data_IF_303352561685
#
_entry.id   IF_303352561685
#
_cell.length_a   1.000
_cell.length_b   1.000
_cell.length_c   1.000
_cell.angle_alpha   90.00
_cell.angle_beta   90.00
_cell.angle_gamma   90.00
#
_symmetry.space_group_name_H-M   'P 1'
#
loop_
_entity.id
_entity.type
_entity.pdbx_description
1 polymer ?
#
# COMPACT_ATOMS: atom_id res chain seq x y z
N UNK A 1 8.71 6.82 -29.20
CA UNK A 1 7.90 7.84 -28.57
C UNK A 1 7.81 7.27 -26.80
N UNK A 2 8.74 6.73 -26.54
CA UNK A 2 9.06 6.21 -24.88
C UNK A 2 10.31 6.41 -24.53
N UNK A 3 10.95 7.40 -24.45
CA UNK A 3 12.22 7.72 -24.06
C UNK A 3 12.66 8.75 -23.50
N UNK A 4 11.83 9.77 -24.17
CA UNK A 4 12.39 11.06 -23.55
C UNK A 4 11.52 11.99 -22.01
N UNK A 5 10.44 11.64 -22.43
CA UNK A 5 9.47 11.99 -21.24
C UNK A 5 9.96 12.00 -19.75
N UNK A 6 10.95 10.41 -19.61
CA UNK A 6 11.62 10.39 -18.65
C UNK A 6 12.56 11.59 -18.29
N UNK A 7 13.54 12.18 -18.69
CA UNK A 7 14.38 12.97 -18.23
C UNK A 7 14.01 13.86 -18.28
N UNK A 8 13.33 14.25 -19.09
CA UNK A 8 12.92 16.40 -19.46
C UNK A 8 11.60 17.06 -17.92
N UNK A 9 10.73 16.16 -17.83
CA UNK A 9 9.73 16.36 -16.89
C UNK A 9 9.82 16.59 -15.46
N UNK A 10 10.67 15.05 -14.74
CA UNK A 10 11.28 14.91 -13.51
C UNK A 10 11.60 16.18 -12.69
N UNK A 11 12.60 17.29 -13.40
CA UNK A 11 12.83 18.17 -12.25
C UNK A 11 12.21 19.05 -12.00
N UNK A 12 11.07 19.41 -12.70
CA UNK A 12 9.79 20.32 -12.56
C UNK A 12 8.61 19.70 -11.68
N UNK A 13 8.49 18.77 -11.02
CA UNK A 13 7.38 18.33 -10.01
C UNK A 13 8.27 17.59 -9.14
N UNK A 14 8.34 19.08 -7.58
CA UNK A 14 9.00 18.74 -6.69
C UNK A 14 7.51 18.62 -5.54
N UNK A 15 6.28 17.77 -6.02
CA UNK A 15 5.65 17.38 -5.46
C UNK A 15 5.21 15.85 -5.54
N UNK A 16 6.37 15.25 -5.76
CA UNK A 16 5.53 13.97 -6.71
C UNK A 16 6.78 13.10 -6.09
N UNK A 17 6.04 12.83 -5.22
CA UNK A 17 7.04 11.48 -4.64
C UNK A 17 7.57 10.16 -4.86
N UNK A 18 8.63 9.72 -5.31
CA UNK A 18 8.92 8.33 -5.23
C UNK A 18 8.47 7.53 -4.38
N UNK A 19 7.09 7.18 -4.62
CA UNK A 19 6.60 6.23 -2.94
C UNK A 19 7.27 5.34 -2.93
N UNK A 20 8.20 5.85 -1.39
CA UNK A 20 8.96 5.03 -0.51
C UNK A 20 7.82 3.70 -0.25
N UNK A 21 7.73 2.51 -0.92
CA UNK A 21 6.73 1.10 -0.35
C UNK A 21 7.84 1.32 0.87
N UNK A 22 7.67 1.45 1.69
CA UNK A 22 7.99 1.09 3.32
C UNK A 22 6.50 0.91 4.37
N UNK A 23 5.59 -0.27 3.15
CA UNK A 23 4.88 -0.91 4.14
C UNK A 23 5.81 -1.23 5.28
N UNK A 24 5.67 -1.02 6.47
CA UNK A 24 6.29 -1.32 7.57
C UNK A 24 5.37 -2.83 7.81
N UNK A 25 4.27 -2.87 7.42
CA UNK A 25 3.44 -4.40 7.23
C UNK A 25 3.80 -5.28 6.13
N UNK A 26 4.06 -6.45 6.41
CA UNK A 26 4.39 -7.61 5.66
C UNK A 26 2.83 -8.57 5.76
N UNK A 27 2.70 -8.93 4.98
CA UNK A 27 2.41 -8.51 3.34
C UNK A 27 2.31 -7.01 3.16
N UNK A 28 2.88 -6.92 2.23
CA UNK A 28 2.43 -5.15 1.64
C UNK A 28 0.60 -4.45 2.07
N UNK A 29 0.88 -3.19 2.16
CA UNK A 29 -0.54 -3.00 2.33
C UNK A 29 -1.52 -2.74 1.24
N UNK A 30 -0.94 -2.66 0.50
CA UNK A 30 -1.65 -3.44 -0.97
C UNK A 30 -1.69 -4.70 -1.25
N UNK A 31 -1.33 -5.43 -0.74
CA UNK A 31 -1.29 -6.84 -1.03
C UNK A 31 -2.49 -7.56 0.25
N UNK A 32 -2.40 -6.71 1.46
CA UNK A 32 -3.55 -7.28 2.65
C UNK A 32 -4.83 -6.62 2.06
N UNK A 33 -4.81 -5.60 1.09
CA UNK A 33 -5.75 -4.80 0.72
C UNK A 33 -6.65 -5.87 -0.36
N UNK A 34 -6.21 -6.30 -1.37
CA UNK A 34 -6.67 -7.55 -2.13
C UNK A 34 -6.75 -8.68 -0.91
N UNK A 35 -6.06 -9.24 0.00
CA UNK A 35 -6.10 -10.48 0.26
C UNK A 35 -7.66 -10.35 1.27
N UNK A 36 -7.65 -9.07 2.10
CA UNK A 36 -8.82 -8.61 2.86
C UNK A 36 -9.89 -8.74 2.19
N UNK A 37 -10.08 -8.16 0.88
CA UNK A 37 -11.60 -7.66 -0.38
C UNK A 37 -11.66 -9.92 -0.92
N UNK A 38 -11.19 -10.56 -1.24
CA UNK A 38 -10.47 -11.62 -1.48
C UNK A 38 -11.18 -12.75 -0.25
N UNK A 39 -10.92 -12.78 0.62
CA UNK A 39 -11.13 -13.55 2.03
C UNK A 39 -12.52 -12.82 2.69
N UNK A 40 -12.52 -11.70 3.23
CA UNK A 40 -13.71 -10.72 3.99
C UNK A 40 -14.70 -10.47 3.06
N UNK A 41 -14.48 -10.42 1.80
CA UNK A 41 -15.61 -9.80 1.05
C UNK A 41 -15.49 -8.58 0.82
N UNK A 42 -16.38 -7.57 -0.19
CA UNK A 42 -15.72 -6.63 -0.75
C UNK A 42 -16.28 -5.70 0.20
N UNK A 43 -16.92 -5.79 1.37
CA UNK A 43 -17.42 -5.09 2.17
C UNK A 43 -16.74 -4.72 3.87
N UNK A 44 -15.79 -5.75 4.08
CA UNK A 44 -15.44 -6.19 5.30
C UNK A 44 -13.71 -5.83 4.59
N UNK A 45 -13.62 -6.01 4.00
CA UNK A 45 -11.78 -5.94 3.21
C UNK A 45 -11.65 -4.85 2.87
N UNK A 46 -12.18 -3.79 2.54
CA UNK A 46 -11.72 -2.43 2.56
C UNK A 46 -11.69 -1.85 3.49
N UNK A 47 -12.63 -1.85 4.35
CA UNK A 47 -12.81 -1.62 5.83
C UNK A 47 -11.27 -1.82 6.68
N UNK A 48 -11.31 -2.89 7.04
CA UNK A 48 -9.97 -3.68 7.75
C UNK A 48 -8.67 -2.77 6.97
N UNK A 49 -8.63 -3.09 5.10
CA UNK A 49 -7.13 -2.23 4.54
C UNK A 49 -6.92 -1.05 4.93
N UNK A 50 -8.13 -0.30 4.80
CA UNK A 50 -8.21 1.29 5.24
C UNK A 50 -7.35 1.78 6.73
N UNK A 51 -7.96 0.91 7.62
CA UNK A 51 -7.83 1.13 9.29
C UNK A 51 -6.46 0.64 9.29
N UNK A 52 -5.82 -0.35 8.67
CA UNK A 52 -4.47 -0.65 8.28
C UNK A 52 -3.35 0.52 7.83
N UNK A 53 -3.79 0.94 6.41
CA UNK A 53 -3.56 2.00 6.49
C UNK A 53 -3.11 2.90 7.10
N UNK A 54 -4.14 3.85 7.75
CA UNK A 54 -4.35 4.75 8.65
C UNK A 54 -3.12 4.11 9.54
N UNK A 55 -2.91 3.17 9.88
CA UNK A 55 -1.80 2.52 11.32
C UNK A 55 -0.14 2.75 10.26
N UNK A 56 -0.06 2.88 9.50
CA UNK A 56 1.00 2.21 8.27
C UNK A 56 1.51 3.97 8.67
N UNK A 57 2.28 4.33 9.50
CA UNK A 57 2.87 5.56 9.72
C UNK A 57 4.49 5.60 10.27
N UNK A 58 5.35 6.56 9.94
CA UNK A 58 6.54 6.12 10.68
C UNK A 58 7.38 5.92 11.62
N UNK A 59 5.98 6.14 12.62
CA UNK A 59 6.35 6.01 13.83
C UNK A 59 5.49 4.58 14.78
N UNK A 60 4.93 3.61 13.45
CA UNK A 60 4.87 2.69 13.73
C UNK A 60 6.06 1.26 13.88
N UNK A 61 6.73 0.15 14.58
CA UNK A 61 7.61 -0.57 14.10
C UNK A 61 6.64 -1.42 13.01
N UNK A 62 5.51 -1.67 12.88
CA UNK A 62 5.40 -2.65 11.47
C UNK A 62 5.03 -4.02 12.18
N UNK A 63 4.98 -5.17 11.66
CA UNK A 63 4.95 -6.56 11.82
C UNK A 63 4.15 -7.59 10.45
N UNK A 64 4.19 -8.74 10.85
CA UNK A 64 3.62 -9.74 9.71
C UNK A 64 2.32 -9.95 10.24
N UNK A 65 1.81 -9.31 9.58
CA UNK A 65 -0.32 -9.08 9.76
C UNK A 65 -1.08 -9.78 8.96
N UNK A 66 -0.84 -11.04 8.51
CA UNK A 66 -1.52 -11.42 7.43
C UNK A 66 -3.08 -11.84 7.62
N UNK A 67 -3.63 -11.32 6.40
CA UNK A 67 -5.11 -11.21 6.55
C UNK A 67 -5.54 -13.07 6.06
N UNK A 68 -5.92 -13.44 7.65
CA UNK A 68 -6.84 -14.95 7.90
C UNK A 68 -7.56 -15.30 6.90
N UNK A 69 -7.66 -15.98 6.26
CA UNK A 69 -8.74 -16.88 4.88
C UNK A 69 -9.87 -17.55 5.93
N UNK A 70 -10.97 -17.24 5.77
CA UNK A 70 -11.97 -17.98 6.40
C UNK A 70 -12.46 -19.23 5.61
N UNK A 71 -11.92 -20.14 6.26
CA UNK A 71 -12.03 -21.67 6.15
C UNK A 71 -14.01 -21.64 6.26
#
# INVERSE_FOLDING_TARGET
MHGLYAHVLRPLWPGGAPATRNCRFEPTCSRYAIDAVRYRGPLVGPVLAVWRLLRCNPWNDGGVDPVRRNR
#
